data_IF_478697243990
#
_entry.id   IF_478697243990
#
_cell.length_a   1.000
_cell.length_b   1.000
_cell.length_c   1.000
_cell.angle_alpha   90.00
_cell.angle_beta   90.00
_cell.angle_gamma   90.00
#
_symmetry.space_group_name_H-M   'P 1'
#
loop_
_entity.id
_entity.type
_entity.pdbx_description
1 polymer ?
#
# COMPACT_ATOMS: atom_id res chain seq x y z
N UNK A 1 15.40 -11.33 -19.04
CA UNK A 1 14.35 -10.68 -19.11
C UNK A 1 14.16 -9.31 -18.31
N UNK A 2 14.39 -8.33 -19.03
CA UNK A 2 14.23 -6.95 -17.87
C UNK A 2 12.30 -6.96 -17.40
N UNK A 3 12.51 -5.75 -16.38
CA UNK A 3 11.25 -5.54 -15.64
C UNK A 3 10.66 -4.53 -16.69
N UNK A 4 10.60 -3.82 -17.85
CA UNK A 4 10.45 -3.10 -18.42
C UNK A 4 9.90 -3.77 -20.00
N UNK A 5 10.11 -5.18 -20.01
CA UNK A 5 9.81 -5.98 -20.96
C UNK A 5 8.43 -6.36 -20.54
N UNK A 6 8.31 -6.36 -19.48
CA UNK A 6 6.79 -7.20 -18.99
C UNK A 6 5.92 -6.85 -18.15
N UNK A 7 6.16 -5.09 -17.71
CA UNK A 7 5.46 -4.33 -17.36
C UNK A 7 4.32 -3.75 -17.69
N UNK A 8 3.14 -3.32 -17.59
CA UNK A 8 2.15 -2.43 -17.82
C UNK A 8 2.79 -1.20 -17.57
N UNK A 9 2.41 -0.38 -18.31
CA UNK A 9 2.90 0.90 -18.87
C UNK A 9 1.78 1.80 -18.32
N UNK A 10 0.28 1.31 -18.96
CA UNK A 10 -0.71 2.17 -18.52
C UNK A 10 -1.80 1.86 -16.96
N UNK A 11 -1.07 2.50 -16.07
CA UNK A 11 -1.09 1.85 -14.67
C UNK A 11 -2.43 3.06 -14.05
N UNK A 12 -2.98 2.16 -13.81
CA UNK A 12 -4.05 3.02 -13.17
C UNK A 12 -3.84 3.59 -11.74
N UNK A 13 -4.22 4.92 -11.57
CA UNK A 13 -3.63 5.59 -10.32
C UNK A 13 -4.54 6.43 -9.47
N UNK A 14 -4.28 6.56 -8.03
CA UNK A 14 -5.43 7.82 -7.72
C UNK A 14 -4.49 8.64 -6.99
N UNK A 15 -5.22 9.78 -6.65
CA UNK A 15 -4.70 10.87 -6.14
C UNK A 15 -4.61 11.11 -4.59
N UNK A 16 -3.67 11.16 -3.37
CA UNK A 16 -3.76 11.54 -2.55
C UNK A 16 -4.63 11.91 -1.68
N UNK A 17 -5.39 12.15 -2.60
CA UNK A 17 -6.65 13.38 -1.80
C UNK A 17 -8.25 12.54 -2.17
N UNK A 18 -8.26 11.83 -2.87
CA UNK A 18 -8.91 10.30 -3.16
C UNK A 18 -9.86 10.47 -2.20
N UNK A 19 -10.70 9.98 -2.09
CA UNK A 19 -11.86 9.60 -0.86
C UNK A 19 -12.03 8.02 -0.96
N UNK A 20 -12.22 7.48 -0.06
CA UNK A 20 -12.07 5.88 0.07
C UNK A 20 -13.36 5.27 -0.86
N UNK A 21 -14.42 6.27 -1.11
CA UNK A 21 -15.62 5.72 -1.95
C UNK A 21 -14.81 6.12 -3.78
N UNK A 22 -13.96 7.11 -3.98
CA UNK A 22 -13.23 6.99 -5.41
C UNK A 22 -12.16 5.96 -5.77
N UNK A 23 -11.60 5.61 -4.41
CA UNK A 23 -10.82 4.52 -4.14
C UNK A 23 -11.31 3.40 -4.68
N UNK A 24 -12.50 3.07 -3.39
CA UNK A 24 -13.09 1.37 -4.20
C UNK A 24 -13.75 1.62 -5.76
N UNK A 25 -14.32 3.04 -6.13
CA UNK A 25 -15.27 2.56 -7.30
C UNK A 25 -13.97 2.52 -8.61
N UNK A 26 -12.43 2.76 -8.03
CA UNK A 26 -11.52 3.17 -9.12
C UNK A 26 -11.32 1.42 -9.59
N UNK A 27 -11.29 0.84 -8.20
CA UNK A 27 -11.10 -0.66 -8.15
C UNK A 27 -12.01 -1.50 -8.98
N UNK A 28 -13.42 -1.21 -8.74
CA UNK A 28 -14.09 -1.93 -9.38
C UNK A 28 -14.14 -1.57 -10.80
N UNK A 29 -14.59 -0.27 -11.20
CA UNK A 29 -14.46 -0.26 -12.37
C UNK A 29 -13.34 -0.73 -13.54
N UNK A 30 -12.19 -0.69 -12.92
CA UNK A 30 -10.96 -0.98 -13.62
C UNK A 30 -10.39 -2.18 -13.30
N UNK A 31 -11.65 -3.26 -12.43
CA UNK A 31 -10.71 -4.99 -12.12
C UNK A 31 -9.39 -4.85 -11.74
N UNK A 32 -9.06 -3.98 -10.85
CA UNK A 32 -7.19 -3.74 -10.54
C UNK A 32 -7.98 -3.96 -9.10
N UNK A 33 -6.67 -4.59 -8.21
CA UNK A 33 -6.46 -4.78 -6.96
C UNK A 33 -5.55 -4.00 -5.73
N UNK A 34 -5.66 -2.88 -6.68
CA UNK A 34 -4.64 -1.86 -5.48
C UNK A 34 -3.87 -0.91 -6.62
N UNK A 35 -3.89 0.05 -5.92
CA UNK A 35 -3.76 1.29 -6.72
C UNK A 35 -2.40 2.33 -6.56
N UNK A 36 -1.45 2.61 -6.95
CA UNK A 36 -0.68 3.50 -6.68
C UNK A 36 -0.93 5.39 -6.50
N UNK A 37 -0.47 5.99 -4.93
CA UNK A 37 -1.02 6.98 -4.61
C UNK A 37 -0.23 8.11 -5.45
N UNK A 38 -0.29 8.46 -6.30
CA UNK A 38 0.16 9.72 -6.83
C UNK A 38 0.26 11.10 -5.79
N UNK A 39 1.53 11.97 -5.81
CA UNK A 39 1.41 12.81 -4.98
C UNK A 39 1.20 13.96 -6.68
N UNK A 40 1.13 15.66 -5.83
CA UNK A 40 0.92 16.31 -6.75
C UNK A 40 2.31 17.25 -7.90
N UNK A 41 3.48 16.80 -6.97
CA UNK A 41 4.98 16.23 -8.08
C UNK A 41 4.87 15.21 -9.45
N UNK A 42 3.90 13.91 -8.76
CA UNK A 42 3.31 13.07 -9.77
C UNK A 42 4.34 12.15 -9.54
N UNK A 43 5.29 11.95 -8.81
CA UNK A 43 5.96 11.00 -8.08
C UNK A 43 4.68 10.10 -6.83
N UNK A 44 5.19 8.76 -6.70
CA UNK A 44 4.01 7.71 -6.16
C UNK A 44 4.68 7.81 -4.60
N UNK A 45 3.58 8.38 -3.54
CA UNK A 45 3.55 8.76 -2.41
C UNK A 45 3.47 7.32 -1.21
N UNK A 46 2.65 6.51 -2.15
CA UNK A 46 2.22 5.35 -1.29
C UNK A 46 1.63 4.15 -2.43
N UNK A 47 0.46 2.97 -1.86
CA UNK A 47 -0.15 2.06 -2.31
C UNK A 47 -1.31 1.97 -2.13
N UNK A 48 -2.57 1.93 -1.94
CA UNK A 48 -3.49 1.30 -1.49
C UNK A 48 -4.30 -0.36 -2.36
N UNK A 49 -4.70 -0.99 -1.88
CA UNK A 49 -5.19 -2.02 -2.23
C UNK A 49 -6.29 -2.52 -1.54
N UNK A 50 -7.27 -3.17 -2.37
CA UNK A 50 -8.70 -3.69 -2.25
C UNK A 50 -8.85 -4.58 0.01
N UNK A 51 -7.43 -4.55 0.34
CA UNK A 51 -7.17 -5.40 1.58
C UNK A 51 -7.39 -4.37 2.76
N UNK A 52 -6.47 -2.97 2.16
CA UNK A 52 -6.94 -1.70 2.91
C UNK A 52 -8.00 -1.18 2.71
N UNK A 53 -8.81 -1.35 2.14
CA UNK A 53 -10.29 -1.08 2.56
C UNK A 53 -11.31 -2.35 2.75
N UNK A 54 -10.55 -3.61 2.82
CA UNK A 54 -11.56 -4.54 3.38
C UNK A 54 -10.77 -4.21 5.08
N UNK A 55 -9.77 -3.93 5.72
CA UNK A 55 -9.03 -4.06 6.86
C UNK A 55 -9.84 -2.45 7.98
N UNK A 56 -10.44 -1.33 6.61
CA UNK A 56 -11.02 -0.59 7.21
C UNK A 56 -12.82 -0.79 8.03
N UNK A 57 -12.88 -1.96 7.74
CA UNK A 57 -14.40 -2.28 8.20
C UNK A 57 -14.44 -3.32 9.39
N UNK A 58 -13.11 -3.85 9.65
CA UNK A 58 -13.05 -4.67 11.03
C UNK A 58 -12.54 -3.98 12.05
N UNK A 59 -12.73 -3.96 13.18
CA UNK A 59 -12.27 -3.83 14.49
C UNK A 59 -10.62 -4.38 14.57
N UNK A 60 -9.53 -2.97 15.08
CA UNK A 60 -8.69 -3.99 15.26
C UNK A 60 -8.29 -4.61 16.80
N UNK A 61 -7.49 -5.66 16.76
CA UNK A 61 -6.97 -6.54 17.70
C UNK A 61 -6.66 -5.61 18.64
N UNK A 62 -6.96 -6.05 20.08
CA UNK A 62 -6.74 -5.35 21.46
C UNK A 62 -4.97 -5.88 21.52
N UNK A 63 -4.00 -4.84 21.88
CA UNK A 63 -3.33 -5.36 22.04
C UNK A 63 -2.86 -5.73 22.92
N UNK A 64 -1.77 -6.57 23.65
CA UNK A 64 -1.69 -7.42 24.41
C UNK A 64 -0.99 -6.35 26.03
N UNK A 65 -1.74 -6.59 26.89
CA UNK A 65 -1.71 -5.23 28.18
C UNK A 65 -1.07 -6.25 28.97
N UNK A 66 -0.03 -5.73 30.49
CA UNK A 66 -0.11 -5.86 31.67
C UNK A 66 -0.27 -5.14 32.68
N UNK A 67 -0.94 -5.04 33.37
CA UNK A 67 -1.50 -3.79 34.41
C UNK A 67 -0.69 -4.72 35.52
N UNK A 68 0.36 -3.24 36.23
CA UNK A 68 1.47 -3.57 37.14
C UNK A 68 0.84 -2.39 38.07
N UNK A 69 0.53 -2.68 38.80
CA UNK A 69 0.63 -1.06 40.50
C UNK A 69 -0.36 0.18 39.77
N UNK A 70 -1.69 -0.87 39.10
CA UNK A 70 -2.35 0.54 38.35
C UNK A 70 -2.06 1.36 36.98
N UNK A 71 -0.58 1.10 36.40
CA UNK A 71 -0.48 1.47 35.36
C UNK A 71 -0.25 0.06 34.03
N UNK A 72 -1.23 0.72 33.79
CA UNK A 72 -1.00 -0.20 31.60
C UNK A 72 0.10 -0.58 31.14
N UNK A 73 0.80 -1.20 30.81
CA UNK A 73 1.92 -1.57 30.22
C UNK A 73 1.39 -2.73 29.05
N UNK A 74 1.48 -2.09 27.36
CA UNK A 74 1.20 -2.48 26.28
C UNK A 74 2.89 -3.46 26.09
N UNK A 75 2.60 -4.53 25.66
CA UNK A 75 3.73 -5.62 25.27
C UNK A 75 4.07 -6.09 23.98
N UNK A 76 2.87 -6.15 23.79
CA UNK A 76 2.61 -6.39 22.22
C UNK A 76 1.66 -6.47 20.99
N UNK A 77 1.53 -5.95 19.82
CA UNK A 77 0.65 -5.84 19.19
C UNK A 77 0.02 -4.67 19.34
N UNK A 78 0.99 -3.54 20.09
CA UNK A 78 0.14 -1.86 20.24
C UNK A 78 0.87 -1.14 18.86
N UNK A 79 1.69 -1.70 17.68
CA UNK A 79 1.94 -1.32 16.90
C UNK A 79 0.76 -1.68 15.73
N UNK A 80 0.54 -2.55 15.83
CA UNK A 80 -0.72 -3.54 14.57
C UNK A 80 -1.74 -2.86 14.97
N UNK A 81 -1.99 -2.64 16.37
CA UNK A 81 -3.09 -1.83 16.88
C UNK A 81 -3.63 -0.32 16.61
N UNK A 82 -2.18 0.33 16.56
CA UNK A 82 -2.23 1.49 15.96
C UNK A 82 -2.24 1.72 14.49
N UNK A 83 -1.87 1.26 13.53
CA UNK A 83 -1.51 1.06 12.10
C UNK A 83 -3.36 0.44 11.84
N UNK A 84 -3.92 -0.32 12.13
CA UNK A 84 -5.12 -0.46 11.97
C UNK A 84 -6.26 0.36 12.56
N UNK A 85 -5.97 0.66 13.64
CA UNK A 85 -7.08 2.02 13.73
C UNK A 85 -6.81 3.32 12.81
N UNK A 86 -5.63 3.46 12.52
CA UNK A 86 -5.42 4.75 11.47
C UNK A 86 -6.08 4.21 10.38
N UNK A 87 -5.99 3.14 9.97
CA UNK A 87 -6.38 2.62 8.47
C UNK A 87 -8.07 2.29 8.93
N UNK A 88 -8.99 2.17 10.04
CA UNK A 88 -10.26 2.41 10.16
C UNK A 88 -10.63 4.19 10.20
N UNK A 89 -9.77 5.05 10.71
CA UNK A 89 -10.13 5.80 10.61
C UNK A 89 -9.72 7.31 9.69
N UNK A 90 -9.17 6.41 8.30
CA UNK A 90 -8.61 6.57 7.06
C UNK A 90 -10.10 7.32 6.75
N UNK A 91 -10.02 8.79 5.65
CA UNK A 91 -11.32 9.05 4.78
C UNK A 91 -10.54 9.48 3.61
N UNK A 92 -9.11 9.44 3.28
CA UNK A 92 -8.58 9.73 1.92
C UNK A 92 -7.71 8.92 1.47
N UNK A 93 -7.35 8.51 0.31
CA UNK A 93 -6.16 7.87 0.04
C UNK A 93 -4.79 8.09 0.65
N UNK A 94 -4.33 9.69 1.18
CA UNK A 94 -3.08 9.47 2.06
C UNK A 94 -3.34 9.12 3.20
N UNK A 95 -4.33 8.90 4.24
CA UNK A 95 -4.56 8.48 5.44
C UNK A 95 -4.52 6.63 5.08
N UNK A 96 -5.27 6.59 3.81
CA UNK A 96 -5.28 4.47 4.24
C UNK A 96 -4.01 3.99 3.48
N UNK A 97 -3.19 4.83 2.85
CA UNK A 97 -2.67 3.97 1.69
C UNK A 97 -1.26 3.45 2.58
N UNK A 98 -0.30 2.57 2.09
CA UNK A 98 0.92 2.02 2.82
C UNK A 98 2.06 3.02 2.24
N UNK A 99 2.56 3.30 2.95
CA UNK A 99 3.65 4.59 2.75
C UNK A 99 4.79 4.16 2.30
N UNK A 100 5.65 2.68 2.88
CA UNK A 100 6.68 1.63 2.67
C UNK A 100 6.45 1.14 1.26
N UNK A 101 7.20 1.89 0.01
CA UNK A 101 6.98 1.22 -0.95
C UNK A 101 7.78 0.47 -1.18
N UNK A 102 7.27 -0.81 -1.64
CA UNK A 102 8.47 -1.39 -2.46
C UNK A 102 8.13 -1.83 -3.97
N UNK A 103 9.31 -1.20 -4.60
CA UNK A 103 9.50 -1.03 -6.22
C UNK A 103 10.85 -1.84 -6.69
N UNK A 104 10.96 -1.85 -8.26
CA UNK A 104 12.11 -2.11 -9.08
C UNK A 104 12.21 -0.87 -9.90
N UNK A 105 13.03 -0.98 -10.28
CA UNK A 105 13.46 -0.52 -11.46
C UNK A 105 13.37 -1.31 -12.87
N UNK A 106 13.16 -0.17 -14.07
CA UNK A 106 12.95 -1.04 -15.95
C UNK A 106 13.84 -1.94 -15.64
N UNK A 107 14.99 -1.78 -15.67
CA UNK A 107 15.99 -2.09 -16.12
C UNK A 107 16.24 -3.39 -14.92
N UNK A 108 15.71 -3.90 -13.92
CA UNK A 108 16.00 -4.96 -13.03
C UNK A 108 15.84 -5.96 -13.78
N UNK A 109 16.44 -7.38 -13.60
CA UNK A 109 15.84 -8.56 -13.45
C UNK A 109 14.62 -9.29 -13.50
N UNK A 110 13.69 -9.47 -14.04
CA UNK A 110 12.54 -10.21 -13.98
C UNK A 110 12.49 -10.87 -12.68
N UNK A 111 13.65 -11.61 -12.48
CA UNK A 111 14.03 -12.67 -11.14
C UNK A 111 13.64 -11.78 -9.66
N UNK A 112 14.26 -10.82 -9.66
CA UNK A 112 14.12 -10.16 -8.42
C UNK A 112 12.87 -9.28 -8.17
N UNK A 113 11.85 -9.04 -8.83
CA UNK A 113 10.22 -8.85 -9.23
C UNK A 113 9.91 -10.00 -8.59
N UNK A 114 9.89 -11.57 -8.95
CA UNK A 114 9.59 -12.92 -8.41
C UNK A 114 10.14 -12.84 -6.98
N UNK A 115 11.16 -12.38 -6.74
CA UNK A 115 11.72 -12.67 -5.46
C UNK A 115 10.95 -11.75 -3.79
N UNK A 116 10.42 -10.57 -4.61
CA UNK A 116 9.94 -9.76 -4.16
C UNK A 116 8.00 -10.33 -3.76
N UNK A 117 7.82 -10.49 -4.71
CA UNK A 117 6.36 -11.29 -4.72
C UNK A 117 6.34 -12.10 -3.81
N UNK A 118 7.09 -13.24 -3.76
CA UNK A 118 7.39 -14.10 -2.91
C UNK A 118 7.69 -14.18 -1.78
N UNK A 119 8.98 -13.14 -1.19
CA UNK A 119 9.69 -13.22 -0.44
C UNK A 119 8.41 -12.16 0.87
N UNK A 120 7.84 -10.72 0.05
CA UNK A 120 6.90 -9.85 1.07
C UNK A 120 5.58 -10.11 0.73
N UNK A 121 5.08 -11.17 0.12
CA UNK A 121 3.54 -11.29 0.37
C UNK A 121 3.05 -10.11 -0.78
N UNK A 122 3.24 -9.60 -1.17
CA UNK A 122 2.73 -8.27 -2.62
C UNK A 122 2.27 -8.96 -3.22
N UNK A 123 1.35 -8.92 -3.84
CA UNK A 123 0.54 -9.24 -5.21
C UNK A 123 0.93 -8.60 -6.45
N UNK A 124 1.65 -7.11 -6.14
CA UNK A 124 2.39 -6.36 -7.52
C UNK A 124 3.08 -5.29 -6.84
N UNK A 125 4.05 -4.76 -7.93
CA UNK A 125 5.34 -4.07 -7.59
C UNK A 125 5.24 -3.19 -8.91
N UNK A 126 5.65 -1.42 -8.18
CA UNK A 126 5.70 -0.86 -9.01
C UNK A 126 6.71 -0.48 -9.45
N UNK A 127 7.07 -0.24 -10.64
CA UNK A 127 8.15 0.04 -11.12
C UNK A 127 8.71 1.63 -11.42
N UNK A 128 9.30 1.82 -10.67
CA UNK A 128 10.11 3.54 -10.41
C UNK A 128 11.24 3.78 -10.99
N UNK A 129 11.37 5.17 -11.59
CA UNK A 129 13.02 6.14 -12.26
C UNK A 129 13.34 6.50 -10.55
N UNK A 130 14.11 6.83 -10.52
CA UNK A 130 15.34 7.47 -9.09
C UNK A 130 14.77 8.32 -8.44
N UNK A 131 13.82 9.52 -9.56
CA UNK A 131 12.91 10.59 -9.02
C UNK A 131 11.67 9.74 -8.23
N UNK A 132 11.04 8.61 -8.43
CA UNK A 132 10.18 8.06 -7.65
C UNK A 132 8.93 8.11 -8.60
N UNK A 133 9.05 8.70 -10.17
CA UNK A 133 7.88 9.15 -11.01
C UNK A 133 7.72 7.48 -11.70
N UNK A 134 6.39 6.88 -11.81
CA UNK A 134 5.85 5.92 -11.94
C UNK A 134 6.20 5.25 -13.37
N UNK A 135 6.71 4.37 -13.65
CA UNK A 135 6.96 4.13 -14.92
C UNK A 135 5.66 2.56 -15.32
N UNK A 136 5.94 1.88 -14.61
CA UNK A 136 4.82 0.85 -14.94
C UNK A 136 4.43 -0.15 -13.48
N UNK A 137 3.73 -1.00 -13.68
CA UNK A 137 3.43 -1.84 -12.64
C UNK A 137 3.45 -3.24 -13.46
N UNK A 138 4.01 -4.13 -12.47
CA UNK A 138 4.47 -5.93 -12.73
C UNK A 138 3.35 -6.38 -11.41
#
# INVERSE_FOLDING_TARGET
MLVKDIMTKDVITVKKEASIREIAQTIVDHDVSGLPVMDDDGTVCGIVSEGDLVRKEFAPELPDELCILGAVIYYSGLREYQDAFRKIAAISAEQLMTKKIISVKADDDVSEVAKILYNKHVKRVPVLDEKKHLLGIV
#
